data_IF_344222103341
#
_entry.id   IF_344222103341
#
_cell.length_a   1.000
_cell.length_b   1.000
_cell.length_c   1.000
_cell.angle_alpha   90.00
_cell.angle_beta   90.00
_cell.angle_gamma   90.00
#
_symmetry.space_group_name_H-M   'P 1'
#
loop_
_entity.id
_entity.type
_entity.pdbx_description
1 polymer ?
#
# COMPACT_ATOMS: atom_id res chain seq x y z
N UNK A 1 28.43 -18.94 5.44
CA UNK A 1 28.90 -17.70 5.22
C UNK A 1 28.95 -17.55 3.75
N UNK A 2 29.33 -19.16 3.32
CA UNK A 2 28.53 -18.44 1.29
C UNK A 2 27.84 -18.65 1.43
N UNK A 3 26.73 -18.91 1.89
CA UNK A 3 25.29 -18.72 1.22
C UNK A 3 24.52 -17.11 1.34
N UNK A 4 25.61 -16.31 1.97
CA UNK A 4 25.14 -14.95 1.79
C UNK A 4 25.68 -14.21 0.90
N UNK A 5 26.47 -14.38 0.53
CA UNK A 5 27.19 -13.91 -0.50
C UNK A 5 26.40 -14.09 -2.15
N UNK A 6 25.59 -15.34 -2.19
CA UNK A 6 24.36 -15.28 -3.41
C UNK A 6 23.33 -14.81 -3.04
N UNK A 7 22.94 -14.40 -2.35
CA UNK A 7 21.59 -13.83 -1.79
C UNK A 7 21.55 -12.45 -2.22
N UNK A 8 22.93 -11.75 -1.95
CA UNK A 8 23.39 -9.96 -2.54
C UNK A 8 22.93 -10.10 -4.41
N UNK A 9 23.90 -10.55 -4.60
CA UNK A 9 23.93 -11.09 -6.01
C UNK A 9 22.55 -11.46 -6.64
N UNK A 10 21.74 -12.28 -6.73
CA UNK A 10 20.26 -12.47 -6.62
C UNK A 10 19.50 -11.09 -6.01
N UNK A 11 19.89 -10.26 -5.43
CA UNK A 11 19.10 -9.16 -5.07
C UNK A 11 19.15 -8.52 -5.81
N UNK A 12 20.60 -8.06 -6.67
CA UNK A 12 20.89 -7.16 -7.29
C UNK A 12 20.14 -7.45 -8.87
N UNK A 13 20.56 -8.42 -9.36
CA UNK A 13 19.68 -8.99 -10.45
C UNK A 13 18.68 -8.72 -10.49
N UNK A 14 17.34 -8.92 -9.75
CA UNK A 14 16.19 -8.62 -9.23
C UNK A 14 15.48 -7.36 -9.47
N UNK A 15 16.41 -6.91 -8.82
CA UNK A 15 16.46 -5.17 -8.48
C UNK A 15 16.72 -4.34 -10.52
N UNK A 16 17.72 -5.53 -10.74
CA UNK A 16 17.87 -4.62 -11.80
C UNK A 16 17.16 -5.60 -13.46
N UNK A 17 16.48 -6.20 -13.22
CA UNK A 17 15.59 -7.08 -14.48
C UNK A 17 13.56 -6.57 -14.12
N UNK A 18 13.76 -6.11 -12.68
CA UNK A 18 12.12 -5.33 -12.44
C UNK A 18 11.86 -4.06 -12.49
N UNK A 19 13.33 -3.25 -12.52
CA UNK A 19 12.93 -1.84 -13.23
C UNK A 19 12.79 -1.70 -14.46
N UNK A 20 13.17 -2.30 -15.35
CA UNK A 20 12.20 -2.22 -16.55
C UNK A 20 11.23 -2.40 -17.20
N UNK A 21 10.91 -3.49 -16.16
CA UNK A 21 9.86 -3.93 -16.54
C UNK A 21 8.37 -3.55 -15.88
N UNK A 22 9.19 -2.74 -14.47
CA UNK A 22 7.85 -1.79 -14.04
C UNK A 22 7.98 -0.37 -14.52
N UNK A 23 8.99 0.04 -15.37
CA UNK A 23 9.02 1.55 -16.09
C UNK A 23 7.88 1.05 -17.26
N UNK A 24 8.28 -0.09 -18.15
CA UNK A 24 7.17 -0.42 -19.45
C UNK A 24 5.86 -0.21 -18.93
N UNK A 25 5.48 -1.31 -18.05
CA UNK A 25 3.98 -1.37 -17.48
C UNK A 25 3.91 0.07 -16.93
N UNK A 26 4.42 1.11 -16.11
CA UNK A 26 4.63 2.87 -15.98
C UNK A 26 4.12 3.35 -16.81
N UNK A 27 5.12 3.07 -17.97
CA UNK A 27 4.85 3.67 -19.44
C UNK A 27 3.80 3.06 -20.39
N UNK A 28 3.39 2.30 -20.39
CA UNK A 28 1.79 1.74 -21.14
C UNK A 28 0.98 2.07 -20.04
N UNK A 29 0.79 2.17 -19.22
CA UNK A 29 0.16 2.89 -17.99
C UNK A 29 -0.55 4.33 -18.23
N UNK A 30 0.76 4.92 -17.93
CA UNK A 30 0.75 6.27 -18.08
C UNK A 30 0.28 6.62 -19.87
N UNK A 31 0.03 5.86 -20.75
CA UNK A 31 -0.25 6.15 -22.38
C UNK A 31 -2.09 5.75 -21.96
N UNK A 32 -2.09 4.60 -21.28
CA UNK A 32 -3.53 4.13 -21.49
C UNK A 32 -4.21 5.24 -20.40
N UNK A 33 -3.81 5.48 -19.28
CA UNK A 33 -4.46 6.68 -18.63
C UNK A 33 -4.72 8.11 -19.28
N UNK A 34 -3.81 8.25 -20.56
CA UNK A 34 -3.64 9.75 -21.24
C UNK A 34 -4.91 9.63 -22.12
N UNK A 35 -5.15 8.17 -22.77
CA UNK A 35 -5.86 7.87 -24.24
C UNK A 35 -7.43 7.70 -22.95
N UNK A 36 -7.37 7.46 -22.23
CA UNK A 36 -8.92 7.36 -21.29
C UNK A 36 -9.42 9.32 -20.78
N UNK A 37 -8.15 9.97 -21.02
CA UNK A 37 -8.43 11.24 -20.60
C UNK A 37 -8.55 11.82 -21.56
N UNK A 38 -7.99 11.49 -22.86
CA UNK A 38 -7.93 11.92 -24.23
C UNK A 38 -9.78 12.25 -24.66
N UNK A 39 -10.49 10.58 -24.53
CA UNK A 39 -11.63 9.99 -24.51
C UNK A 39 -12.71 10.42 -24.11
N UNK A 40 -12.52 10.59 -22.55
CA UNK A 40 -12.85 11.45 -21.89
C UNK A 40 -13.11 13.37 -22.05
N UNK A 41 -12.51 13.50 -22.86
CA UNK A 41 -12.37 14.92 -23.14
C UNK A 41 -13.08 15.07 -24.38
N UNK A 42 -12.79 14.18 -25.38
CA UNK A 42 -13.78 14.11 -26.67
C UNK A 42 -15.07 14.07 -27.19
N UNK A 43 -16.19 13.45 -26.06
CA UNK A 43 -17.54 13.59 -25.96
C UNK A 43 -17.97 14.88 -25.54
N UNK A 44 -17.37 15.89 -25.99
CA UNK A 44 -18.19 17.64 -26.33
C UNK A 44 -16.86 18.22 -26.83
N UNK A 45 -17.20 18.20 -28.15
CA UNK A 45 -17.19 19.33 -29.35
C UNK A 45 -17.18 18.91 -30.69
N UNK A 46 -18.06 19.19 -31.36
CA UNK A 46 -18.06 19.33 -33.00
C UNK A 46 -16.60 20.20 -33.23
N UNK A 47 -16.08 20.30 -34.58
CA UNK A 47 -14.46 20.76 -34.68
C UNK A 47 -14.83 22.51 -34.72
N UNK A 48 -13.69 23.15 -34.84
CA UNK A 48 -13.40 24.70 -35.52
C UNK A 48 -12.28 24.49 -36.17
N UNK A 49 -12.16 24.87 -37.24
CA UNK A 49 -11.88 25.39 -38.66
C UNK A 49 -10.58 25.98 -37.78
N UNK A 50 -9.47 25.35 -37.93
CA UNK A 50 -8.05 26.08 -37.51
C UNK A 50 -7.25 26.33 -38.82
N UNK A 51 -7.47 26.60 -39.96
CA UNK A 51 -7.13 27.01 -41.10
C UNK A 51 -6.68 28.52 -41.08
N UNK A 52 -6.40 29.63 -40.38
CA UNK A 52 -6.15 30.63 -40.57
C UNK A 52 -5.86 31.68 -39.44
N UNK A 53 -4.39 31.71 -39.18
CA UNK A 53 -3.52 32.95 -38.73
C UNK A 53 -2.45 32.44 -38.22
N UNK A 54 -1.03 32.49 -38.65
CA UNK A 54 0.39 32.79 -38.54
C UNK A 54 1.01 33.82 -39.46
N UNK A 55 0.93 35.13 -38.88
CA UNK A 55 1.92 35.78 -39.50
C UNK A 55 3.17 35.81 -38.35
N UNK A 56 4.34 36.13 -39.06
CA UNK A 56 5.71 35.59 -38.44
C UNK A 56 5.75 37.27 -37.93
N UNK A 57 5.95 37.59 -36.73
CA UNK A 57 6.32 38.93 -35.58
C UNK A 57 6.96 38.83 -34.45
N UNK A 58 7.99 38.68 -34.03
CA UNK A 58 8.19 39.10 -32.78
C UNK A 58 9.14 38.14 -32.39
N UNK A 59 10.66 38.82 -32.50
CA UNK A 59 11.64 37.97 -31.96
C UNK A 59 11.81 38.95 -30.23
N UNK A 60 11.66 38.02 -29.53
CA UNK A 60 11.87 38.68 -27.82
C UNK A 60 12.57 37.65 -27.45
N UNK A 61 14.03 38.10 -27.23
CA UNK A 61 14.75 37.85 -26.67
C UNK A 61 14.14 37.13 -25.20
N UNK A 62 14.62 35.49 -25.22
CA UNK A 62 14.33 34.98 -23.95
C UNK A 62 15.70 34.72 -23.24
N UNK A 63 15.99 35.88 -21.80
CA UNK A 63 17.03 36.04 -21.16
C UNK A 63 16.79 34.48 -20.17
N UNK A 64 17.54 33.09 -20.73
CA UNK A 64 17.79 32.11 -19.93
C UNK A 64 18.24 32.76 -18.27
N UNK A 65 17.27 32.96 -17.42
CA UNK A 65 17.82 32.54 -15.83
C UNK A 65 18.44 31.27 -15.53
N UNK A 66 19.62 31.24 -15.75
CA UNK A 66 20.27 29.82 -15.12
C UNK A 66 19.72 29.70 -13.45
N UNK A 67 18.85 29.08 -13.33
CA UNK A 67 18.43 28.93 -11.79
C UNK A 67 19.58 27.83 -11.30
N UNK A 68 20.36 28.52 -10.71
CA UNK A 68 21.38 27.61 -9.81
C UNK A 68 20.94 27.44 -8.76
N UNK A 69 20.78 26.00 -8.85
CA UNK A 69 20.49 24.56 -7.82
C UNK A 69 21.54 25.14 -6.32
N UNK A 70 20.90 25.46 -5.22
CA UNK A 70 21.73 26.05 -4.19
C UNK A 70 22.49 24.22 -3.62
N UNK A 71 23.73 24.89 -3.09
CA UNK A 71 24.26 23.44 -1.99
C UNK A 71 23.31 22.89 -1.31
N UNK A 72 22.65 23.19 -0.66
CA UNK A 72 21.35 22.92 0.46
C UNK A 72 20.27 22.17 -0.69
N UNK A 73 19.92 22.78 -1.96
CA UNK A 73 18.92 21.55 -2.62
C UNK A 73 20.13 20.38 -3.02
N UNK A 74 20.83 20.46 -3.42
CA UNK A 74 22.09 19.24 -3.69
C UNK A 74 22.23 18.56 -2.52
N UNK A 75 22.25 19.02 -1.28
CA UNK A 75 22.63 18.04 0.13
C UNK A 75 20.87 17.60 0.25
N UNK A 76 20.09 17.87 0.23
CA UNK A 76 18.83 17.78 0.80
C UNK A 76 17.95 16.67 -0.17
N UNK A 77 18.30 16.67 -1.33
CA UNK A 77 18.54 15.30 -2.75
C UNK A 77 19.42 14.32 -2.37
N UNK A 78 20.65 14.49 -1.83
CA UNK A 78 21.46 13.82 -1.43
C UNK A 78 20.94 12.76 -0.56
N UNK A 79 20.67 13.35 0.83
CA UNK A 79 19.88 13.06 1.78
C UNK A 79 18.57 12.37 1.78
N UNK A 80 17.62 12.89 1.41
CA UNK A 80 16.58 12.39 0.40
C UNK A 80 16.76 10.89 -0.38
N UNK A 81 17.63 11.06 -0.99
CA UNK A 81 17.90 9.41 -1.97
C UNK A 81 18.42 8.17 -0.82
N UNK A 82 19.66 8.20 0.29
CA UNK A 82 19.92 7.65 1.36
C UNK A 82 18.51 7.40 1.95
N UNK A 83 17.83 8.03 2.30
CA UNK A 83 16.39 7.67 3.19
C UNK A 83 15.57 7.21 2.39
N UNK A 84 15.41 7.05 1.16
CA UNK A 84 14.46 6.02 0.26
C UNK A 84 15.24 4.94 0.40
N UNK A 85 16.59 4.86 0.00
CA UNK A 85 16.94 3.54 -0.10
C UNK A 85 16.74 2.43 1.50
N UNK A 86 17.46 3.54 2.18
CA UNK A 86 17.21 2.85 3.87
C UNK A 86 15.74 2.33 4.33
N UNK A 87 14.71 2.85 3.90
CA UNK A 87 13.37 2.94 4.05
C UNK A 87 12.97 1.48 3.33
N UNK A 88 13.38 1.13 2.44
CA UNK A 88 13.28 0.06 1.47
C UNK A 88 13.74 -1.22 2.28
N UNK A 89 15.14 -0.94 2.63
CA UNK A 89 15.36 -1.70 2.59
C UNK A 89 15.21 -2.41 4.40
N UNK A 90 15.23 -1.27 4.98
CA UNK A 90 14.42 -1.24 6.41
C UNK A 90 13.04 -2.40 6.81
N UNK A 91 11.93 -1.66 5.25
CA UNK A 91 10.94 -2.71 5.20
C UNK A 91 11.40 -4.22 5.07
N UNK A 92 12.32 -4.52 3.95
CA UNK A 92 12.54 -5.55 3.75
C UNK A 92 12.50 -6.46 4.27
N UNK A 93 13.86 -5.58 5.18
CA UNK A 93 14.10 -6.61 6.30
C UNK A 93 13.83 -7.25 7.47
N UNK A 94 12.09 -6.11 7.34
CA UNK A 94 11.36 -6.28 8.70
C UNK A 94 10.76 -7.81 8.54
N UNK A 95 10.36 -7.28 7.14
CA UNK A 95 9.31 -8.56 6.71
C UNK A 95 10.21 -10.00 6.78
N UNK A 96 11.46 -9.75 6.61
CA UNK A 96 12.28 -11.45 6.96
C UNK A 96 13.03 -11.50 8.45
N UNK A 97 13.16 -10.56 9.03
CA UNK A 97 13.49 -10.66 10.61
C UNK A 97 13.50 -9.08 11.37
N UNK A 98 12.04 -8.97 11.98
CA UNK A 98 12.06 -7.64 12.65
C UNK A 98 12.59 -7.16 13.36
N UNK A 99 12.93 -7.91 14.45
CA UNK A 99 14.06 -7.33 15.69
C UNK A 99 15.25 -7.11 15.40
N UNK A 100 15.98 -8.08 14.21
CA UNK A 100 17.28 -7.25 13.30
C UNK A 100 17.00 -6.47 12.93
N UNK A 101 15.90 -6.53 12.19
CA UNK A 101 16.09 -4.60 11.41
C UNK A 101 15.63 -3.73 12.20
N UNK A 102 14.60 -3.93 13.39
CA UNK A 102 14.89 -2.64 14.05
C UNK A 102 16.12 -2.56 14.74
N UNK A 103 17.05 -3.31 15.24
CA UNK A 103 18.43 -3.40 15.76
C UNK A 103 19.29 -2.53 14.80
N UNK A 104 19.48 -2.82 13.34
CA UNK A 104 20.32 -2.07 12.41
C UNK A 104 19.79 -0.54 12.27
N UNK A 105 18.55 -0.17 11.80
CA UNK A 105 17.98 0.68 11.54
C UNK A 105 17.56 1.80 13.06
N UNK A 106 16.98 1.63 13.96
CA UNK A 106 16.78 1.79 15.14
C UNK A 106 18.03 2.68 15.58
N UNK A 107 17.87 3.75 16.28
CA UNK A 107 19.17 4.69 17.37
C UNK A 107 19.22 3.76 18.68
N UNK A 108 19.66 3.70 19.09
CA UNK A 108 20.06 2.95 20.30
C UNK A 108 19.17 3.53 21.67
N UNK A 109 18.70 5.02 21.50
CA UNK A 109 17.88 5.07 22.17
C UNK A 109 16.26 5.00 22.20
N UNK A 110 15.97 4.14 20.83
CA UNK A 110 14.69 3.97 21.00
C UNK A 110 15.02 2.12 21.12
N UNK A 111 15.42 1.71 21.71
CA UNK A 111 15.46 -0.06 21.71
C UNK A 111 14.45 -0.30 22.69
N UNK A 112 14.38 0.38 24.09
CA UNK A 112 13.68 0.28 24.85
C UNK A 112 11.93 0.04 24.29
N UNK A 113 11.21 1.27 23.64
CA UNK A 113 10.39 1.42 22.70
C UNK A 113 9.81 0.36 21.51
N UNK A 114 10.65 0.05 20.90
CA UNK A 114 10.93 -1.15 20.21
C UNK A 114 10.60 -2.36 20.72
N UNK A 115 11.03 -2.58 21.79
CA UNK A 115 11.15 -4.20 22.60
C UNK A 115 9.37 -3.95 23.05
N UNK A 116 8.98 -2.67 23.73
CA UNK A 116 8.24 -2.58 24.30
C UNK A 116 6.68 -2.44 23.42
N UNK A 117 6.62 -2.06 21.95
CA UNK A 117 5.74 -2.52 21.76
C UNK A 117 5.50 -3.36 20.67
N UNK A 118 6.97 -4.06 20.30
CA UNK A 118 6.67 -5.50 19.80
C UNK A 118 6.40 -6.53 20.93
N UNK A 119 6.53 -6.15 22.43
CA UNK A 119 5.95 -6.89 22.91
C UNK A 119 4.33 -6.91 23.47
N UNK A 120 3.79 -5.74 23.37
CA UNK A 120 2.52 -5.28 23.44
C UNK A 120 1.88 -6.05 22.46
N UNK A 121 2.09 -5.57 20.92
CA UNK A 121 1.48 -6.47 19.54
C UNK A 121 1.58 -7.72 19.59
N UNK A 122 2.78 -8.20 19.81
CA UNK A 122 2.61 -9.82 19.22
C UNK A 122 3.18 -10.46 20.39
N UNK A 123 3.64 -10.25 21.62
CA UNK A 123 3.85 -10.78 22.37
C UNK A 123 4.89 -11.52 22.54
N UNK A 124 4.74 -13.31 22.55
CA UNK A 124 6.18 -13.80 22.18
C UNK A 124 6.82 -13.24 20.73
N UNK A 125 5.86 -13.56 19.77
CA UNK A 125 5.93 -13.95 18.34
C UNK A 125 6.57 -12.69 17.83
N UNK A 126 7.32 -11.27 18.49
CA UNK A 126 7.65 -10.50 17.85
C UNK A 126 7.98 -10.40 16.51
N UNK A 127 9.09 -11.39 16.32
CA UNK A 127 9.27 -11.22 14.49
C UNK A 127 8.47 -11.70 13.73
N UNK A 128 7.25 -12.72 14.02
CA UNK A 128 6.42 -13.26 13.25
C UNK A 128 5.68 -11.67 13.00
N UNK A 129 5.26 -11.33 13.68
CA UNK A 129 4.29 -10.15 14.24
C UNK A 129 4.85 -9.05 13.19
N UNK A 130 6.16 -9.06 13.01
CA UNK A 130 7.15 -7.60 12.43
C UNK A 130 7.06 -8.38 10.87
N UNK A 131 7.39 -9.42 10.48
CA UNK A 131 7.14 -10.01 9.38
C UNK A 131 6.04 -9.59 8.95
N UNK A 132 5.12 -10.44 9.35
CA UNK A 132 3.59 -9.98 8.85
C UNK A 132 3.43 -8.42 8.38
N UNK A 133 3.59 -7.59 9.36
CA UNK A 133 2.63 -6.37 8.89
C UNK A 133 4.14 -5.66 8.27
N UNK A 134 5.35 -6.01 8.08
CA UNK A 134 6.32 -5.53 6.97
C UNK A 134 6.32 -5.77 5.65
N UNK A 135 6.05 -7.38 5.52
CA UNK A 135 5.79 -7.63 3.95
C UNK A 135 4.53 -7.70 3.57
N UNK A 136 3.46 -6.55 4.49
CA UNK A 136 2.27 -6.05 3.70
C UNK A 136 1.90 -4.84 3.75
N UNK A 137 3.18 -4.30 4.15
CA UNK A 137 2.42 -2.41 4.59
C UNK A 137 2.95 -1.82 3.36
N UNK A 138 2.17 -0.83 3.08
CA UNK A 138 2.25 0.54 2.30
C UNK A 138 2.83 1.02 2.65
N UNK A 139 3.84 2.14 2.18
CA UNK A 139 4.30 3.13 2.76
C UNK A 139 4.15 4.55 2.11
N UNK A 140 4.30 5.84 2.84
CA UNK A 140 4.08 7.21 2.40
C UNK A 140 5.71 7.79 3.30
N UNK A 141 5.47 8.42 2.67
CA UNK A 141 6.81 9.75 3.16
C UNK A 141 6.12 10.99 3.03
N UNK A 142 5.97 11.78 4.68
CA UNK A 142 5.85 13.23 5.05
C UNK A 142 6.55 13.40 5.50
N UNK A 143 6.89 15.23 4.96
CA UNK A 143 8.10 15.87 4.41
C UNK A 143 8.98 15.48 4.64
N UNK A 144 9.38 15.14 2.84
CA UNK A 144 10.38 14.81 2.42
C UNK A 144 11.66 15.72 2.22
N UNK A 145 11.72 16.93 2.82
CA UNK A 145 12.37 17.83 3.13
C UNK A 145 12.96 18.18 4.58
N UNK A 146 12.04 17.84 5.14
CA UNK A 146 12.89 18.09 7.18
C UNK A 146 13.92 17.74 6.90
N UNK A 147 14.77 17.87 8.14
CA UNK A 147 15.75 17.55 8.75
C UNK A 147 15.66 15.94 9.27
N UNK A 148 14.08 16.08 9.75
CA UNK A 148 13.54 14.50 10.60
C UNK A 148 12.47 14.41 9.68
N UNK A 149 12.59 13.76 8.72
CA UNK A 149 11.55 13.13 7.35
C UNK A 149 10.51 11.83 8.14
N UNK A 150 9.48 11.90 8.45
CA UNK A 150 8.10 10.74 8.74
C UNK A 150 8.16 9.84 7.42
N UNK A 151 8.48 8.75 7.92
CA UNK A 151 7.80 7.82 7.26
C UNK A 151 6.18 6.63 7.77
N UNK A 152 5.18 6.53 7.12
CA UNK A 152 4.34 5.99 7.68
C UNK A 152 4.62 4.64 7.16
N UNK A 153 4.36 3.30 7.58
CA UNK A 153 4.06 2.25 7.08
C UNK A 153 2.70 2.15 7.33
N UNK A 154 1.34 1.69 6.37
CA UNK A 154 0.37 1.17 6.24
C UNK A 154 -0.13 -0.28 5.96
N UNK A 155 -0.57 -0.91 7.27
CA UNK A 155 -1.25 -2.35 6.60
C UNK A 155 -2.37 -2.30 6.06
N UNK A 156 -3.06 -2.12 5.14
CA UNK A 156 -4.83 -1.91 4.76
C UNK A 156 -5.45 -2.76 5.18
N UNK A 157 -4.91 -4.26 5.33
CA UNK A 157 -6.03 -5.46 6.04
C UNK A 157 -6.43 -5.14 7.32
N UNK A 158 -5.67 -4.70 8.38
CA UNK A 158 -5.78 -4.15 9.43
C UNK A 158 -5.94 -2.72 9.84
N UNK A 159 -5.77 -2.29 8.87
CA UNK A 159 -6.00 -0.56 9.28
C UNK A 159 -4.74 0.18 10.39
N UNK A 160 -4.12 -0.37 10.32
CA UNK A 160 -3.04 0.12 11.30
C UNK A 160 -1.47 0.98 11.02
N UNK A 161 -1.44 1.67 11.64
CA UNK A 161 0.03 2.25 11.38
C UNK A 161 1.27 2.06 12.14
N UNK A 162 2.43 1.87 11.33
CA UNK A 162 3.61 2.65 12.12
C UNK A 162 4.19 3.80 11.29
N UNK A 163 4.37 4.39 12.67
CA UNK A 163 5.07 6.05 11.64
C UNK A 163 6.32 5.87 12.89
N UNK A 164 7.09 6.73 11.88
CA UNK A 164 8.86 6.33 11.89
C UNK A 164 9.31 7.90 11.85
N UNK A 165 9.99 8.10 12.68
CA UNK A 165 10.72 9.22 12.05
C UNK A 165 12.36 9.39 11.83
N UNK A 166 12.95 10.09 10.75
CA UNK A 166 14.26 9.49 10.27
C UNK A 166 15.07 10.83 10.65
N UNK A 167 16.24 10.58 10.46
CA UNK A 167 17.62 11.14 10.60
C UNK A 167 18.38 10.56 9.39
N UNK A 168 18.59 11.40 8.78
CA UNK A 168 20.38 10.95 7.55
C UNK A 168 21.38 12.16 8.58
N UNK A 169 22.40 11.45 8.91
CA UNK A 169 23.70 12.00 9.23
C UNK A 169 24.78 10.96 8.96
N UNK A 170 25.70 11.65 8.24
CA UNK A 170 27.01 11.33 7.66
C UNK A 170 26.72 10.35 6.47
N UNK A 171 25.44 9.98 5.85
CA UNK A 171 25.35 9.06 4.61
C UNK A 171 24.75 8.00 4.96
N UNK A 172 24.24 7.95 6.37
CA UNK A 172 23.33 6.74 6.83
C UNK A 172 21.81 7.39 8.12
N UNK A 173 20.52 6.89 7.46
CA UNK A 173 19.58 6.71 7.64
C UNK A 173 19.42 6.00 9.48
N UNK A 174 18.91 6.66 10.14
CA UNK A 174 18.54 6.09 11.33
C UNK A 174 16.77 6.74 11.96
N UNK A 175 16.07 5.75 12.54
CA UNK A 175 15.22 5.75 12.87
C UNK A 175 15.12 6.06 14.17
N UNK A 176 14.56 8.14 14.96
CA UNK A 176 15.06 8.05 15.85
C UNK A 176 13.95 8.12 17.05
N UNK A 177 12.29 8.29 16.05
CA UNK A 177 11.10 7.87 16.85
C UNK A 177 10.44 7.00 15.92
N UNK A 178 9.51 6.45 17.09
CA UNK A 178 8.09 5.49 16.34
C UNK A 178 7.73 5.74 17.08
N UNK A 179 5.93 5.55 16.46
CA UNK A 179 4.65 5.40 17.01
C UNK A 179 3.58 4.16 16.60
N UNK A 180 3.18 3.47 17.13
CA UNK A 180 1.94 2.20 16.47
C UNK A 180 0.97 2.90 16.42
N UNK A 181 -0.44 3.24 16.32
CA UNK A 181 -1.98 3.42 15.93
C UNK A 181 -2.52 2.76 14.81
N UNK A 182 -3.64 3.14 15.59
CA UNK A 182 -4.99 2.50 14.28
C UNK A 182 -5.14 3.61 13.64
N UNK A 183 -5.49 3.10 12.09
CA UNK A 183 -5.76 4.24 11.14
C UNK A 183 -7.31 5.84 11.35
N UNK A 184 -8.04 4.75 12.66
CA UNK A 184 -8.68 5.65 12.98
C UNK A 184 -8.63 7.08 13.76
N UNK A 185 -7.07 6.71 14.97
CA UNK A 185 -6.16 7.77 15.13
C UNK A 185 -5.86 8.51 14.45
N UNK A 186 -4.97 8.75 13.42
CA UNK A 186 -4.75 9.34 12.43
C UNK A 186 -6.20 10.08 11.77
N UNK A 187 -7.08 9.53 11.19
CA UNK A 187 -7.96 9.83 11.02
C UNK A 187 -8.92 10.79 11.59
N UNK A 188 -8.13 10.62 12.45
CA UNK A 188 -9.42 11.74 13.64
C UNK A 188 -8.48 12.76 14.67
N UNK A 189 -7.12 12.32 13.85
CA UNK A 189 -5.99 12.96 15.07
C UNK A 189 -6.08 13.05 16.14
N UNK A 190 -6.25 11.87 16.58
CA UNK A 190 -6.34 11.80 18.28
C UNK A 190 -7.49 11.97 18.90
N UNK A 191 -8.82 12.25 18.29
CA UNK A 191 -10.18 12.75 18.36
C UNK A 191 -10.75 11.84 18.39
N UNK A 192 -11.92 11.34 19.68
CA UNK A 192 -13.24 10.40 20.11
C UNK A 192 -14.40 11.06 19.78
N UNK A 193 -15.30 10.09 19.10
CA UNK A 193 -15.33 8.82 19.23
C UNK A 193 -14.60 7.99 18.51
N UNK A 194 -13.87 7.22 18.63
CA UNK A 194 -13.08 6.14 18.08
C UNK A 194 -13.86 4.55 17.69
N UNK A 195 -14.18 4.02 16.55
CA UNK A 195 -14.87 3.15 16.08
C UNK A 195 -13.21 2.33 15.27
N UNK A 196 -12.95 1.43 16.32
CA UNK A 196 -11.82 0.39 16.50
C UNK A 196 -11.81 -0.64 15.41
N UNK A 197 -13.03 -0.35 14.48
CA UNK A 197 -12.89 -1.75 13.23
C UNK A 197 -12.30 -0.86 12.46
N UNK A 198 -11.50 -2.12 11.33
CA UNK A 198 -10.97 -1.06 10.01
C UNK A 198 -12.14 -0.73 8.96
N UNK A 199 -11.56 0.39 8.78
CA UNK A 199 -12.72 1.14 7.63
C UNK A 199 -13.17 0.46 6.72
N UNK A 200 -12.58 0.08 6.04
CA UNK A 200 -12.97 -0.52 4.76
C UNK A 200 -14.21 -2.02 5.18
N UNK A 201 -13.58 -2.39 6.71
CA UNK A 201 -15.17 -3.33 7.00
C UNK A 201 -16.68 -2.69 7.34
N UNK A 202 -16.49 -1.27 7.78
CA UNK A 202 -17.54 -0.11 8.65
C UNK A 202 -18.52 0.26 7.43
N UNK A 203 -17.50 0.61 6.17
CA UNK A 203 -18.44 1.42 5.01
C UNK A 203 -19.56 0.62 4.32
N UNK A 204 -20.58 1.18 3.63
CA UNK A 204 -21.45 0.59 2.71
C UNK A 204 -20.83 -0.07 1.36
N UNK A 205 -21.02 -0.94 0.88
CA UNK A 205 -20.70 -1.69 -0.76
C UNK A 205 -19.88 -2.58 -0.48
N UNK A 206 -18.96 -2.29 -2.16
CA UNK A 206 -18.57 -3.73 -2.80
C UNK A 206 -17.34 -3.21 -1.41
N UNK A 207 -17.14 -4.50 -0.73
CA UNK A 207 -15.93 -4.51 0.26
C UNK A 207 -14.37 -4.28 -0.44
N UNK A 208 -14.15 -4.91 -1.68
CA UNK A 208 -12.90 -4.47 -2.62
C UNK A 208 -12.65 -3.06 -2.60
N UNK A 209 -13.95 -2.66 -2.88
CA UNK A 209 -13.86 -0.94 -2.99
C UNK A 209 -13.48 0.11 -2.23
N UNK A 210 -14.11 -0.41 -0.89
CA UNK A 210 -14.20 0.00 0.36
C UNK A 210 -12.71 -0.26 1.11
N UNK A 211 -11.85 -1.24 0.81
CA UNK A 211 -10.53 -1.24 0.87
C UNK A 211 -9.76 -0.44 0.44
N UNK A 212 -9.87 -0.37 -0.96
CA UNK A 212 -9.23 0.86 -2.14
C UNK A 212 -9.33 2.40 -1.62
N UNK A 213 -10.46 2.76 -1.53
CA UNK A 213 -10.53 4.03 -0.91
C UNK A 213 -10.70 4.05 0.85
N UNK A 214 -10.57 3.01 1.78
CA UNK A 214 -10.18 3.54 2.85
C UNK A 214 -8.52 3.59 3.16
N UNK A 215 -7.77 2.94 2.25
CA UNK A 215 -6.49 2.77 1.75
C UNK A 215 -5.73 4.22 1.30
N UNK A 216 -6.76 4.37 0.49
CA UNK A 216 -6.32 6.18 -0.27
C UNK A 216 -6.63 7.00 1.18
N UNK A 217 -7.45 7.26 1.27
CA UNK A 217 -8.50 8.45 2.16
C UNK A 217 -7.09 8.16 2.97
N UNK A 218 -6.83 6.97 4.29
CA UNK A 218 -5.38 6.77 4.92
C UNK A 218 -4.43 7.42 4.53
N UNK A 219 -3.72 7.15 3.92
CA UNK A 219 -2.65 7.65 2.92
C UNK A 219 -2.55 8.79 3.09
N UNK A 220 -3.34 9.65 2.34
CA UNK A 220 -4.04 11.10 2.00
C UNK A 220 -4.11 12.00 3.87
N UNK A 221 -4.51 10.95 4.61
CA UNK A 221 -4.50 11.71 5.92
C UNK A 221 -3.39 11.96 6.76
N UNK A 222 -2.41 10.91 6.09
CA UNK A 222 -1.18 10.73 6.72
C UNK A 222 -0.55 12.08 5.67
N UNK A 223 -0.45 12.34 4.97
CA UNK A 223 0.12 12.95 4.47
C UNK A 223 -0.43 14.85 4.36
N UNK A 224 -1.51 14.50 4.99
CA UNK A 224 -1.94 15.84 5.07
C UNK A 224 -1.70 16.10 6.76
N UNK A 225 -1.29 15.06 7.43
CA UNK A 225 -1.32 15.66 9.16
C UNK A 225 0.50 15.51 9.31
N UNK A 226 1.10 15.19 8.26
CA UNK A 226 2.39 15.19 8.25
C UNK A 226 2.85 16.62 7.68
N UNK A 227 2.18 16.90 6.15
CA UNK A 227 2.99 17.98 5.78
C UNK A 227 3.05 19.38 6.62
N UNK A 228 1.75 19.35 7.50
CA UNK A 228 1.91 20.52 8.29
C UNK A 228 3.17 21.68 8.96
N UNK A 229 3.42 22.59 9.01
CA UNK A 229 4.24 23.52 9.73
C UNK A 229 4.66 22.82 11.20
N UNK A 230 3.57 22.47 12.00
CA UNK A 230 2.88 22.39 13.43
C UNK A 230 4.03 20.34 13.51
N UNK A 231 4.64 20.59 14.13
CA UNK A 231 5.14 18.52 14.18
C UNK A 231 4.13 17.87 14.86
N UNK A 232 4.25 16.55 13.61
CA UNK A 232 3.15 16.26 13.39
C UNK A 232 2.87 15.13 15.12
N UNK A 233 3.63 15.02 15.83
CA UNK A 233 3.32 14.33 16.53
C UNK A 233 2.09 15.13 17.72
N UNK A 234 2.52 16.93 17.24
CA UNK A 234 1.20 17.72 17.83
C UNK A 234 0.09 17.77 16.97
N UNK A 235 -0.05 17.69 15.62
CA UNK A 235 -1.45 17.42 14.87
C UNK A 235 -1.79 16.39 15.37
N UNK A 236 -1.41 15.07 15.94
CA UNK A 236 -2.07 13.84 15.80
C UNK A 236 -2.14 13.56 17.69
N UNK A 237 -2.22 14.40 17.95
CA UNK A 237 -2.40 14.89 19.93
C UNK A 237 -1.82 13.85 20.21
N UNK A 238 -0.17 13.36 20.23
CA UNK A 238 -0.12 12.64 20.64
C UNK A 238 0.77 13.14 21.90
N UNK A 239 1.19 14.24 21.70
CA UNK A 239 2.40 15.22 22.94
C UNK A 239 1.14 15.42 24.07
N UNK A 240 -0.17 15.73 23.66
CA UNK A 240 -0.87 15.85 24.45
C UNK A 240 -1.66 14.74 25.15
N UNK A 241 -1.44 13.56 24.97
CA UNK A 241 -2.20 12.12 25.64
C UNK A 241 -1.89 12.26 26.37
N UNK A 242 -2.66 11.48 27.32
CA UNK A 242 -3.12 10.89 28.18
C UNK A 242 -2.69 9.46 28.54
N UNK A 243 -1.79 8.92 29.24
CA UNK A 243 -1.21 7.52 29.09
C UNK A 243 -2.38 6.57 28.87
N UNK A 244 -3.95 7.03 29.57
CA UNK A 244 -5.17 5.64 29.64
C UNK A 244 -5.46 5.35 27.53
N UNK A 245 -5.68 6.72 27.07
CA UNK A 245 -5.68 7.05 25.51
C UNK A 245 -4.75 6.37 24.93
N UNK A 246 -3.64 6.57 25.07
CA UNK A 246 -2.49 5.95 24.72
C UNK A 246 -2.49 4.12 25.11
N UNK A 247 -2.36 3.83 26.01
CA UNK A 247 -2.63 2.70 25.96
C UNK A 247 -3.90 2.06 25.45
N UNK A 248 -5.11 2.34 24.79
CA UNK A 248 -6.37 2.05 24.46
C UNK A 248 -6.22 1.51 23.04
N UNK A 249 -5.76 2.56 22.37
CA UNK A 249 -5.31 2.72 20.96
C UNK A 249 -4.13 1.44 20.36
N UNK A 250 -2.82 1.69 21.37
CA UNK A 250 -2.27 0.45 21.13
C UNK A 250 -2.79 -0.43 21.46
N UNK A 251 -3.69 -1.02 22.41
CA UNK A 251 -3.97 -2.40 22.52
C UNK A 251 -5.18 -2.50 21.29
N UNK A 252 -5.83 -1.46 20.67
CA UNK A 252 -6.94 -1.44 19.74
C UNK A 252 -5.93 -1.80 17.69
N UNK A 253 -4.81 -1.45 18.31
CA UNK A 253 -4.03 -1.68 17.13
C UNK A 253 -3.41 -3.39 16.90
N UNK A 254 -2.94 -3.21 18.33
CA UNK A 254 -2.64 -4.40 18.83
C UNK A 254 -3.53 -5.84 18.20
N UNK A 255 -4.56 -5.61 18.68
CA UNK A 255 -6.13 -6.53 18.67
C UNK A 255 -6.57 -6.30 17.00
N UNK A 256 -6.61 -5.42 16.22
CA UNK A 256 -6.72 -5.28 14.97
C UNK A 256 -5.34 -6.60 13.70
N UNK A 257 -4.44 -5.85 14.23
CA UNK A 257 -3.19 -7.11 14.18
C UNK A 257 -3.36 -8.36 13.88
N UNK A 258 -3.83 -8.74 15.39
CA UNK A 258 -3.98 -10.20 15.98
C UNK A 258 -4.94 -10.81 15.38
N UNK A 259 -6.10 -9.81 15.03
CA UNK A 259 -7.38 -10.37 14.05
C UNK A 259 -7.28 -10.61 12.32
N UNK A 260 -6.40 -9.66 11.68
CA UNK A 260 -6.61 -9.81 10.23
C UNK A 260 -5.29 -11.32 10.21
N UNK A 261 -3.98 -11.19 11.33
CA UNK A 261 -3.48 -12.51 11.27
C UNK A 261 -3.82 -13.45 11.44
N UNK A 262 -5.06 -14.07 12.03
CA UNK A 262 -5.69 -14.94 12.26
C UNK A 262 -6.53 -15.14 11.51
N UNK A 263 -6.69 -14.38 10.50
CA UNK A 263 -7.36 -15.17 9.36
C UNK A 263 -6.71 -15.23 8.29
N UNK A 264 -5.06 -14.99 8.26
CA UNK A 264 -3.95 -15.61 7.19
C UNK A 264 -4.11 -17.23 7.84
N UNK A 265 -3.96 -17.00 9.44
CA UNK A 265 -3.56 -18.58 9.89
C UNK A 265 -4.71 -19.56 9.80
N UNK A 266 -5.79 -19.17 9.77
CA UNK A 266 -7.05 -20.27 9.10
C UNK A 266 -7.45 -20.65 8.01
N UNK A 267 -6.79 -19.58 6.79
CA UNK A 267 -6.34 -20.06 5.59
C UNK A 267 -5.26 -21.12 5.55
N UNK A 268 -4.19 -20.90 5.71
CA UNK A 268 -2.90 -21.50 6.27
C UNK A 268 -3.02 -22.57 7.01
N UNK A 269 -4.55 -22.65 7.88
CA UNK A 269 -3.88 -23.81 8.60
C UNK A 269 -3.95 -25.28 7.61
N UNK A 270 -3.51 -26.55 8.24
CA UNK A 270 -3.40 -27.74 7.33
C UNK A 270 -4.98 -28.63 7.42
N UNK A 271 -5.33 -28.03 8.75
CA UNK A 271 -6.83 -28.49 9.18
C UNK A 271 -7.69 -27.59 9.96
N UNK A 272 -8.08 -27.24 8.13
CA UNK A 272 -9.16 -26.13 8.48
C UNK A 272 -10.76 -26.62 9.56
N UNK A 273 -10.91 -25.39 10.44
CA UNK A 273 -12.07 -26.16 11.69
C UNK A 273 -13.32 -25.76 11.14
N UNK A 274 -13.10 -24.41 10.23
CA UNK A 274 -14.46 -24.15 9.40
C UNK A 274 -14.73 -24.67 8.08
N UNK A 275 -15.89 -25.11 7.61
CA UNK A 275 -16.18 -25.92 6.62
C UNK A 275 -15.66 -24.66 5.08
N UNK A 276 -16.31 -23.06 5.33
CA UNK A 276 -16.07 -22.27 4.51
C UNK A 276 -14.48 -21.98 4.75
N UNK A 277 -13.67 -22.44 4.99
CA UNK A 277 -12.21 -21.97 5.49
C UNK A 277 -11.59 -23.20 4.45
N UNK A 278 -12.20 -24.39 4.66
CA UNK A 278 -11.62 -25.61 3.95
C UNK A 278 -11.82 -25.31 1.97
N UNK A 279 -13.51 -24.78 1.60
CA UNK A 279 -13.95 -24.41 0.52
C UNK A 279 -12.96 -23.86 -0.03
N UNK A 280 -12.72 -22.63 0.77
CA UNK A 280 -11.76 -21.52 -0.08
C UNK A 280 -10.31 -22.02 0.34
N UNK A 281 -9.68 -22.26 1.07
CA UNK A 281 -8.50 -23.47 0.90
C UNK A 281 -8.16 -24.09 -0.82
N UNK A 282 -9.11 -25.10 -0.89
CA UNK A 282 -9.35 -25.85 -2.21
C UNK A 282 -9.46 -24.30 -3.62
N UNK A 283 -10.03 -23.40 -3.48
CA UNK A 283 -10.76 -22.56 -4.45
C UNK A 283 -9.17 -21.85 -4.79
N UNK A 284 -8.27 -21.57 -3.41
CA UNK A 284 -7.14 -20.93 -3.58
C UNK A 284 -5.88 -21.77 -4.18
N UNK A 285 -5.59 -23.02 -3.58
CA UNK A 285 -5.23 -23.73 -4.20
C UNK A 285 -5.06 -23.98 -6.14
N UNK A 286 -6.44 -24.39 -6.74
CA UNK A 286 -7.03 -24.96 -8.20
C UNK A 286 -6.61 -23.23 -8.33
N UNK A 287 -6.38 -21.76 -7.53
CA UNK A 287 -6.54 -20.75 -8.71
C UNK A 287 -4.46 -20.91 -8.77
N UNK A 288 -4.33 -21.40 -7.83
CA UNK A 288 -2.40 -21.37 -7.69
C UNK A 288 -1.74 -22.25 -9.10
N UNK A 289 -2.48 -23.65 -9.06
CA UNK A 289 -2.23 -24.05 -9.73
C UNK A 289 -2.59 -24.25 -10.69
N UNK A 290 -3.75 -23.70 -11.60
CA UNK A 290 -4.31 -23.15 -13.13
C UNK A 290 -3.20 -22.74 -13.30
N UNK A 291 -3.21 -21.32 -12.33
CA UNK A 291 -2.43 -19.83 -12.85
C UNK A 291 -0.88 -20.21 -13.31
N UNK A 292 -0.31 -21.19 -12.15
CA UNK A 292 0.86 -22.05 -12.36
C UNK A 292 1.35 -22.50 -13.85
N UNK A 293 -0.29 -23.26 -14.72
CA UNK A 293 0.04 -24.00 -15.49
C UNK A 293 -0.29 -23.58 -16.94
N UNK A 294 -0.69 -22.05 -16.89
CA UNK A 294 -1.45 -21.26 -18.01
C UNK A 294 -2.55 -21.37 -17.97
N UNK A 295 -3.26 -22.00 -17.41
CA UNK A 295 -4.88 -21.80 -17.02
C UNK A 295 -5.46 -21.53 -16.90
N UNK A 296 -5.23 -19.77 -16.42
CA UNK A 296 -5.60 -18.74 -16.05
C UNK A 296 -7.32 -18.71 -16.80
N UNK A 297 -7.32 -18.41 -18.03
CA UNK A 297 -8.21 -18.47 -19.30
C UNK A 297 -9.89 -19.31 -18.71
N UNK A 298 -9.03 -20.52 -18.34
CA UNK A 298 -10.39 -21.39 -17.54
C UNK A 298 -11.14 -21.24 -16.64
N UNK A 299 -10.21 -20.54 -16.01
CA UNK A 299 -10.89 -19.80 -14.30
C UNK A 299 -11.80 -18.57 -14.94
N UNK A 300 -10.93 -17.24 -15.48
CA UNK A 300 -11.65 -16.43 -15.84
C UNK A 300 -13.17 -16.79 -16.78
N UNK A 301 -13.27 -17.62 -17.61
CA UNK A 301 -14.23 -17.93 -17.71
C UNK A 301 -15.50 -18.57 -16.60
N UNK A 302 -14.85 -19.24 -15.74
CA UNK A 302 -15.96 -19.43 -14.56
C UNK A 302 -16.59 -17.83 -13.81
N UNK A 303 -15.40 -17.25 -13.61
CA UNK A 303 -15.46 -16.03 -12.88
C UNK A 303 -16.37 -14.50 -14.00
N UNK A 304 -17.61 -15.24 -14.35
CA UNK A 304 -18.66 -14.40 -15.19
C UNK A 304 -18.54 -12.82 -14.92
N UNK A 305 -18.59 -12.63 -13.49
CA UNK A 305 -18.45 -11.07 -13.11
C UNK A 305 -17.11 -10.59 -13.07
N UNK A 306 -16.40 -11.12 -13.65
CA UNK A 306 -14.92 -10.43 -14.08
C UNK A 306 -15.15 -9.32 -14.99
N UNK A 307 -14.21 -8.12 -14.96
CA UNK A 307 -14.62 -7.01 -16.18
C UNK A 307 -13.84 -7.73 -17.50
N UNK A 308 -14.15 -7.29 -18.49
CA UNK A 308 -13.16 -7.52 -19.35
C UNK A 308 -11.59 -7.00 -19.46
N UNK A 309 -11.26 -6.09 -19.19
CA UNK A 309 -10.33 -5.17 -18.88
C UNK A 309 -9.47 -5.86 -18.04
N UNK A 310 -10.66 -6.34 -17.00
CA UNK A 310 -9.38 -6.82 -15.80
C UNK A 310 -9.29 -8.42 -15.97
N UNK A 311 -9.79 -9.20 -16.32
CA UNK A 311 -9.68 -10.55 -17.29
C UNK A 311 -8.38 -10.70 -18.08
N UNK A 312 -8.38 -9.53 -18.99
CA UNK A 312 -6.88 -8.99 -19.71
C UNK A 312 -5.73 -9.12 -19.14
N UNK A 313 -5.95 -7.64 -18.21
CA UNK A 313 -4.56 -8.11 -17.06
C UNK A 313 -4.59 -8.95 -16.08
N UNK A 314 -5.34 -10.13 -15.91
CA UNK A 314 -4.78 -10.92 -15.38
C UNK A 314 -4.63 -12.21 -15.78
N UNK A 315 -4.91 -12.05 -17.39
CA UNK A 315 -4.42 -13.14 -18.15
C UNK A 315 -2.50 -12.28 -18.45
N UNK A 316 -2.10 -11.85 -18.21
CA UNK A 316 -1.07 -11.14 -18.35
C UNK A 316 -0.18 -11.58 -17.48
N UNK A 317 -0.73 -12.00 -16.40
CA UNK A 317 0.52 -12.28 -15.31
C UNK A 317 1.33 -13.72 -15.24
N UNK A 318 2.19 -14.03 -15.16
CA UNK A 318 3.26 -14.51 -15.49
C UNK A 318 2.70 -16.07 -15.24
N UNK A 319 2.69 -16.96 -15.82
CA UNK A 319 2.59 -17.97 -14.61
C UNK A 319 3.03 -18.29 -13.54
N UNK A 320 4.68 -18.29 -14.07
CA UNK A 320 5.75 -18.03 -12.57
C UNK A 320 5.04 -17.57 -11.30
N UNK A 321 4.60 -16.65 -11.15
CA UNK A 321 3.85 -15.85 -10.33
C UNK A 321 2.53 -16.33 -9.67
N UNK A 322 1.81 -17.18 -10.15
CA UNK A 322 0.53 -17.22 -9.85
C UNK A 322 0.94 -18.10 -7.99
N UNK A 323 2.20 -18.94 -8.01
CA UNK A 323 2.91 -19.82 -6.49
C UNK A 323 2.35 -18.35 -5.55
N UNK A 324 3.30 -17.30 -5.46
CA UNK A 324 3.55 -16.03 -4.74
C UNK A 324 2.44 -15.27 -4.49
N UNK A 325 0.94 -15.58 -5.10
CA UNK A 325 -0.34 -15.07 -4.64
C UNK A 325 -0.47 -15.50 -2.88
N UNK A 326 -0.03 -14.71 -1.81
CA UNK A 326 -0.38 -15.52 -0.49
C UNK A 326 -1.80 -14.88 0.29
N UNK A 327 -2.87 -15.65 0.85
CA UNK A 327 -4.08 -14.89 1.43
C UNK A 327 -3.37 -14.23 2.29
N UNK A 328 -4.18 -13.25 2.76
CA UNK A 328 -4.14 -11.74 3.41
C UNK A 328 -5.00 -11.34 4.32
N UNK A 329 -6.47 -11.65 3.37
CA UNK A 329 -7.40 -11.51 4.45
C UNK A 329 -8.89 -12.08 3.74
N UNK A 330 -9.75 -12.86 4.50
CA UNK A 330 -11.11 -13.78 4.34
C UNK A 330 -11.82 -13.16 4.82
N UNK A 331 -13.29 -13.39 4.13
CA UNK A 331 -14.43 -13.20 4.91
C UNK A 331 -15.49 -13.94 4.02
N UNK A 332 -16.69 -13.99 4.61
CA UNK A 332 -17.96 -14.62 4.02
C UNK A 332 -19.15 -14.29 4.67
N UNK A 333 -20.44 -14.52 4.72
CA UNK A 333 -21.59 -14.18 4.65
C UNK A 333 -22.41 -15.34 4.28
N UNK A 334 -23.84 -15.27 4.30
CA UNK A 334 -24.73 -16.07 3.71
C UNK A 334 -24.81 -16.28 2.28
N UNK A 335 -24.09 -14.95 1.60
CA UNK A 335 -24.56 -15.25 -0.02
C UNK A 335 -22.94 -15.00 -0.81
N UNK A 336 -21.81 -14.71 -0.33
CA UNK A 336 -20.56 -14.72 -0.98
C UNK A 336 -19.52 -15.10 0.10
N UNK A 337 -18.70 -15.14 -0.70
CA UNK A 337 -17.44 -15.05 0.36
C UNK A 337 -15.85 -14.55 -0.85
N UNK A 338 -15.01 -13.90 -0.18
CA UNK A 338 -14.30 -12.79 -0.63
C UNK A 338 -12.71 -13.58 -0.13
N UNK A 339 -11.92 -13.44 -0.71
CA UNK A 339 -9.80 -13.88 -0.18
C UNK A 339 -9.58 -12.37 -1.12
N UNK A 340 -8.82 -12.52 0.15
CA UNK A 340 -7.74 -11.33 -0.73
C UNK A 340 -6.17 -11.58 -0.80
N UNK A 341 -5.70 -11.95 -2.14
CA UNK A 341 -4.11 -12.42 -2.67
C UNK A 341 -3.44 -11.33 -2.54
N UNK A 342 -2.26 -11.50 -1.76
CA UNK A 342 -0.57 -10.28 -2.24
C UNK A 342 -0.07 -11.48 -2.78
N UNK A 343 1.03 -10.65 -4.11
CA UNK A 343 2.02 -11.28 -4.46
C UNK A 343 3.08 -11.34 -3.19
N UNK A 344 4.11 -12.31 -2.19
CA UNK A 344 5.17 -12.07 -1.61
C UNK A 344 6.25 -10.76 -1.62
N UNK A 345 5.98 -10.84 -3.30
CA UNK A 345 7.41 -9.83 -3.01
C UNK A 345 7.07 -8.37 -4.12
N UNK A 346 5.73 -8.38 -3.65
CA UNK A 346 5.34 -6.62 -3.80
C UNK A 346 4.09 -6.31 -3.26
N UNK A 347 4.27 -5.79 -2.16
CA UNK A 347 2.78 -5.73 -1.22
C UNK A 347 1.76 -4.21 -1.96
N UNK A 348 2.47 -3.98 -2.87
CA UNK A 348 1.79 -2.87 -3.82
C UNK A 348 0.27 -3.23 -4.68
N UNK A 349 0.11 -4.38 -4.97
CA UNK A 349 -1.02 -5.04 -5.67
C UNK A 349 -1.34 -5.80 -4.64
N UNK A 350 -3.01 -6.41 -4.52
CA UNK A 350 -3.64 -7.54 -4.03
C UNK A 350 -4.51 -7.83 -5.60
N UNK A 351 -5.20 -9.37 -5.37
CA UNK A 351 -6.09 -9.97 -6.14
C UNK A 351 -7.00 -10.35 -4.97
N UNK A 352 -8.50 -9.80 -5.35
CA UNK A 352 -9.10 -10.20 -4.68
C UNK A 352 -10.34 -11.26 -5.87
N UNK A 353 -10.35 -12.06 -4.66
CA UNK A 353 -11.24 -13.57 -5.56
C UNK A 353 -12.55 -13.53 -4.41
N UNK A 354 -13.75 -13.51 -5.38
CA UNK A 354 -15.09 -13.16 -4.94
C UNK A 354 -15.53 -14.64 -4.85
N UNK A 355 -16.53 -15.61 -4.36
CA UNK A 355 -17.40 -16.54 -4.74
C UNK A 355 -18.91 -16.37 -4.87
N UNK A 356 -19.58 -16.97 -5.31
CA UNK A 356 -21.17 -16.95 -4.61
C UNK A 356 -20.87 -18.37 -4.05
N UNK A 357 -22.28 -18.11 -2.83
CA UNK A 357 -22.24 -19.03 -2.17
C UNK A 357 -23.10 -20.06 -2.48
N UNK A 358 -23.09 -21.14 -3.41
CA UNK A 358 -24.14 -22.06 -4.04
C UNK A 358 -24.43 -23.87 -2.91
N UNK A 359 -25.37 -23.27 -2.44
CA UNK A 359 -25.92 -24.67 -1.32
C UNK A 359 -24.49 -24.52 -0.44
N UNK A 360 -23.91 -25.71 -0.40
CA UNK A 360 -22.45 -26.26 0.41
C UNK A 360 -21.26 -25.84 -0.21
N UNK A 361 -21.08 -25.24 -1.29
CA UNK A 361 -20.08 -25.05 -1.78
C UNK A 361 -19.96 -23.68 -2.31
N UNK A 362 -18.73 -22.81 -2.90
CA UNK A 362 -18.31 -22.01 -3.18
C UNK A 362 -17.47 -21.53 -4.98
N UNK A 363 -18.86 -21.10 -5.73
CA UNK A 363 -18.16 -20.99 -7.03
C UNK A 363 -17.52 -19.36 -7.36
N UNK A 364 -16.43 -19.64 -7.75
CA UNK A 364 -15.72 -18.51 -8.16
C UNK A 364 -16.75 -17.63 -9.06
N UNK A 365 -16.83 -16.32 -8.68
CA UNK A 365 -17.87 -15.62 -9.45
C UNK A 365 -17.10 -14.35 -10.20
N UNK A 366 -15.80 -13.77 -9.48
CA UNK A 366 -15.21 -12.62 -9.52
C UNK A 366 -14.06 -12.25 -9.47
N UNK A 367 -12.69 -12.04 -10.24
CA UNK A 367 -11.80 -11.57 -10.01
C UNK A 367 -11.17 -10.47 -10.25
N UNK A 368 -10.43 -9.42 -9.29
CA UNK A 368 -9.60 -8.23 -9.13
C UNK A 368 -8.70 -8.30 -9.06
N UNK A 369 -7.80 -7.51 -9.82
CA UNK A 369 -6.18 -6.97 -9.52
C UNK A 369 -6.14 -5.84 -9.48
N UNK A 370 -5.99 -5.48 -8.26
CA UNK A 370 -5.88 -3.83 -7.64
C UNK A 370 -4.43 -3.24 -7.87
N UNK A 371 -3.65 -2.51 -7.59
CA UNK A 371 -2.65 -1.35 -7.61
C UNK A 371 -2.74 -0.44 -6.25
N UNK A 372 -2.38 -0.37 -5.22
CA UNK A 372 -2.63 0.97 -4.64
C UNK A 372 -2.39 2.07 -4.81
N UNK A 373 -0.73 2.00 -5.41
CA UNK A 373 -0.32 3.45 -5.88
C UNK A 373 -0.82 3.79 -6.82
N UNK A 374 -1.43 3.14 -7.79
CA UNK A 374 -1.92 3.65 -9.05
C UNK A 374 -3.34 4.11 -8.65
N UNK A 375 -4.62 3.45 -8.24
CA UNK A 375 -5.69 4.27 -7.23
C UNK A 375 -5.83 4.90 -6.16
N UNK A 376 -4.73 5.20 -5.36
CA UNK A 376 -4.63 6.25 -5.05
C UNK A 376 -4.66 7.46 -6.05
N UNK A 377 -3.49 7.44 -6.91
CA UNK A 377 -3.41 8.80 -8.30
C UNK A 377 -5.09 8.78 -8.98
N UNK A 378 -5.51 7.81 -8.76
CA UNK A 378 -7.05 7.81 -9.47
C UNK A 378 -8.04 8.74 -8.86
N UNK A 379 -8.16 8.24 -7.48
CA UNK A 379 -8.91 8.87 -6.53
C UNK A 379 -8.26 10.05 -6.16
N UNK A 380 -7.24 10.45 -6.23
CA UNK A 380 -6.87 11.71 -5.85
C UNK A 380 -7.10 13.04 -6.78
N UNK A 381 -7.13 12.36 -8.26
CA UNK A 381 -7.40 13.47 -9.63
C UNK A 381 -8.59 13.49 -9.54
N UNK A 382 -10.01 12.09 -9.31
CA UNK A 382 -11.15 12.41 -9.34
C UNK A 382 -11.81 13.60 -8.26
N UNK A 383 -11.10 13.51 -7.35
CA UNK A 383 -11.75 14.67 -6.48
C UNK A 383 -11.55 16.57 -6.84
N UNK A 384 -10.35 16.44 -7.66
CA UNK A 384 -9.83 17.78 -8.04
C UNK A 384 -11.14 18.62 -8.86
N UNK A 385 -11.89 17.83 -9.96
CA UNK A 385 -12.89 18.03 -10.74
C UNK A 385 -14.44 18.07 -10.73
N UNK A 386 -14.55 17.65 -8.92
CA UNK A 386 -15.49 17.77 -8.47
C UNK A 386 -15.39 18.63 -7.87
N UNK A 387 -14.62 19.43 -7.20
CA UNK A 387 -14.36 20.56 -6.39
C UNK A 387 -14.44 21.97 -7.19
N UNK A 388 -13.96 21.64 -8.70
CA UNK A 388 -14.26 22.83 -9.43
C UNK A 388 -15.82 23.36 -9.77
N UNK A 389 -16.43 22.03 -10.10
CA UNK A 389 -17.80 22.24 -9.60
C UNK A 389 -18.92 22.64 -9.06
N UNK A 390 -18.96 22.34 -7.66
CA UNK A 390 -19.10 23.41 -7.14
C UNK A 390 -18.98 24.80 -6.43
N UNK A 391 -17.68 24.81 -7.07
CA UNK A 391 -17.45 26.87 -6.98
C UNK A 391 -17.43 27.49 -7.65
N UNK A 392 -17.99 26.51 -9.36
CA UNK A 392 -18.78 27.53 -10.02
C UNK A 392 -20.05 27.78 -10.29
N UNK A 393 -21.06 27.31 -8.76
CA UNK A 393 -22.39 27.41 -9.00
C UNK A 393 -22.72 28.42 -8.20
#
# INVERSE_FOLDING_TARGET
AHALWQLDDDLALTMETTQPAIEGFVREFISTVKTFREFAQDDQRSPPDLAARFEPGGSESATQDEHVVSESDLKAAADLKVLWSSVLEFRNACAMQGSSAFRDYASATLAPRVAELGQQAWGKQVDVGWSYFFSRALFSLGRPTSQKPVVGFYHPWSDVWILTEWQVVSGKARIIDLELMTGEWLRRRGEPPFDLRPEWLRRDGNRIEQLVRATTDNVRDFEVATVAATPWKQTLKLADRDAELTDLDQAAAAMQLIDSLARVFELDSPQPKKPVVKALQQQIAEFRTRGANGQIGELLARANKTEPDMADIIRGIRPADFPEFQPQYWMADKTQALVFLVPDKNPDFFLALTFSREADDFRLARMDLFHFPTMFEVLKGGKAVESTQEDAK
#
